data_IF_871441984821
#
_entry.id   IF_871441984821
#
_cell.length_a   1.000
_cell.length_b   1.000
_cell.length_c   1.000
_cell.angle_alpha   90.00
_cell.angle_beta   90.00
_cell.angle_gamma   90.00
#
_symmetry.space_group_name_H-M   'P 1'
#
loop_
_entity.id
_entity.type
_entity.pdbx_description
1 polymer ?
#
# COMPACT_ATOMS: atom_id res chain seq x y z
N UNK A 1 -4.94 15.35 -13.64
CA UNK A 1 -4.09 16.15 -12.72
C UNK A 1 -5.29 16.52 -11.30
N UNK A 2 -5.93 16.70 -11.28
CA UNK A 2 -6.94 17.61 -10.11
C UNK A 2 -7.19 16.47 -8.95
N UNK A 3 -6.87 14.73 -9.39
CA UNK A 3 -7.17 13.52 -8.31
C UNK A 3 -5.61 14.21 -7.79
N UNK A 4 -4.40 13.83 -8.30
CA UNK A 4 -2.78 13.93 -8.32
C UNK A 4 -2.66 15.01 -6.92
N UNK A 5 -3.08 16.31 -7.48
CA UNK A 5 -2.99 17.12 -6.42
C UNK A 5 -3.79 16.99 -5.18
N UNK A 6 -5.43 17.06 -5.02
CA UNK A 6 -6.38 16.34 -4.16
C UNK A 6 -5.59 15.77 -3.22
N UNK A 7 -5.60 14.43 -3.72
CA UNK A 7 -4.83 13.48 -2.69
C UNK A 7 -3.04 13.54 -2.17
N UNK A 8 -2.56 14.69 -2.99
CA UNK A 8 -1.40 14.90 -2.37
C UNK A 8 -0.02 14.10 -2.90
N UNK A 9 -0.58 12.99 -3.44
CA UNK A 9 0.38 12.31 -4.42
C UNK A 9 2.02 12.25 -4.50
N UNK A 10 2.27 13.73 -4.86
CA UNK A 10 3.67 13.64 -5.07
C UNK A 10 4.11 14.31 -3.99
N UNK A 11 3.58 14.20 -2.86
CA UNK A 11 4.62 14.29 -1.80
C UNK A 11 4.20 13.01 -0.82
N UNK A 12 3.33 11.91 -0.94
CA UNK A 12 2.96 10.67 -0.16
C UNK A 12 3.97 9.99 0.43
N UNK A 13 4.71 9.95 -0.22
CA UNK A 13 6.42 9.04 0.55
C UNK A 13 6.64 9.35 1.27
N UNK A 14 6.68 10.92 1.87
CA UNK A 14 7.87 11.02 2.60
C UNK A 14 6.76 11.50 3.93
N UNK A 15 5.49 12.37 3.58
CA UNK A 15 4.84 13.23 4.71
C UNK A 15 3.87 12.17 4.98
N UNK A 16 3.06 11.20 4.18
CA UNK A 16 1.54 10.19 5.03
C UNK A 16 2.64 9.21 5.76
N UNK A 17 2.02 9.41 6.96
CA UNK A 17 2.52 8.07 8.27
C UNK A 17 0.75 7.06 8.14
N UNK A 18 1.15 6.23 7.83
CA UNK A 18 -0.26 5.25 8.16
C UNK A 18 -0.39 4.87 9.51
N UNK A 19 -1.78 5.27 9.63
CA UNK A 19 -2.24 4.83 11.06
C UNK A 19 -1.75 3.23 11.65
N UNK A 20 -1.28 3.34 12.77
CA UNK A 20 -0.58 1.99 13.27
C UNK A 20 -1.67 0.79 13.23
N UNK A 21 -2.90 0.86 12.95
CA UNK A 21 -4.29 -0.33 12.92
C UNK A 21 -4.15 -0.46 11.41
N UNK A 22 -3.92 0.50 10.47
CA UNK A 22 -3.40 -0.13 9.09
C UNK A 22 -2.22 -0.96 8.93
N UNK A 23 -1.43 -0.70 9.54
CA UNK A 23 0.14 -1.03 9.65
C UNK A 23 0.18 -2.43 10.25
N UNK A 24 -1.28 -2.72 11.13
CA UNK A 24 -0.87 -4.25 11.27
C UNK A 24 -1.96 -4.99 11.19
N UNK A 25 -3.44 -4.65 10.97
CA UNK A 25 -4.03 -4.96 10.21
C UNK A 25 -4.51 -5.35 9.00
N UNK A 26 -3.63 -4.38 7.76
CA UNK A 26 -4.22 -4.74 6.79
C UNK A 26 -2.45 -4.84 5.89
N UNK A 27 -1.98 -5.62 6.60
CA UNK A 27 0.05 -5.64 6.05
C UNK A 27 -0.66 -5.96 4.88
N UNK A 28 0.60 -5.01 3.91
CA UNK A 28 0.71 -5.34 2.05
C UNK A 28 2.21 -5.39 2.21
N UNK A 29 2.89 -6.04 1.40
CA UNK A 29 3.78 -5.83 1.25
C UNK A 29 4.63 -6.27 -0.34
N UNK A 30 5.53 -5.78 -1.01
CA UNK A 30 6.40 -6.29 -2.56
C UNK A 30 7.08 -6.83 -1.78
N UNK A 31 7.29 -8.15 -2.11
CA UNK A 31 8.18 -9.17 -1.67
C UNK A 31 8.89 -10.14 -2.85
N UNK A 32 8.81 -9.96 -4.16
CA UNK A 32 9.41 -10.74 -4.98
C UNK A 32 8.98 -9.89 -6.65
N UNK A 33 9.37 -10.27 -7.92
CA UNK A 33 9.06 -9.96 -8.68
C UNK A 33 8.50 -10.95 -9.70
N UNK A 34 7.88 -11.40 -10.86
CA UNK A 34 7.29 -12.33 -11.29
C UNK A 34 8.49 -12.63 -12.35
N UNK A 35 8.15 -14.13 -13.58
CA UNK A 35 8.34 -14.14 -14.26
C UNK A 35 8.81 -13.08 -15.78
N UNK A 36 8.29 -12.10 -15.75
CA UNK A 36 8.39 -11.07 -16.77
C UNK A 36 9.07 -10.06 -16.04
N UNK A 37 9.07 -9.89 -14.76
CA UNK A 37 10.15 -8.62 -14.02
C UNK A 37 9.14 -7.97 -13.34
N UNK A 38 7.75 -8.20 -13.11
CA UNK A 38 6.89 -7.04 -12.30
C UNK A 38 6.71 -7.35 -11.07
N UNK A 39 6.61 -6.26 -10.31
CA UNK A 39 7.12 -6.41 -8.85
C UNK A 39 5.85 -7.24 -8.37
N UNK A 40 5.92 -8.49 -7.22
CA UNK A 40 4.55 -9.02 -6.91
C UNK A 40 4.26 -8.06 -6.08
N UNK A 41 3.21 -7.35 -5.60
CA UNK A 41 2.16 -7.18 -4.33
C UNK A 41 1.64 -8.31 -3.09
N UNK A 42 1.73 -8.90 -2.22
CA UNK A 42 1.38 -9.72 -1.73
C UNK A 42 0.37 -8.63 -0.50
N UNK A 43 -0.56 -9.32 -0.67
CA UNK A 43 -1.86 -8.95 0.39
C UNK A 43 -2.94 -10.27 0.90
N UNK A 44 -2.48 -10.53 2.11
CA UNK A 44 -2.97 -11.17 2.69
C UNK A 44 -4.58 -10.77 3.24
N UNK A 45 -5.44 -11.35 2.03
CA UNK A 45 -7.05 -10.38 2.10
C UNK A 45 -7.87 -11.50 3.51
N UNK A 46 -7.34 -12.63 3.32
CA UNK A 46 -8.62 -13.98 4.37
C UNK A 46 -8.09 -13.53 6.30
N UNK A 47 -7.31 -12.74 5.82
CA UNK A 47 -6.10 -11.88 7.54
C UNK A 47 -6.91 -10.51 7.91
N UNK A 48 -7.30 -9.98 6.88
CA UNK A 48 -7.73 -8.52 7.21
C UNK A 48 -8.82 -8.31 7.87
N UNK A 49 -8.74 -7.76 8.88
CA UNK A 49 -9.72 -7.43 10.42
C UNK A 49 -10.32 -6.29 9.42
N UNK A 50 -11.60 -6.46 8.57
CA UNK A 50 -12.45 -5.11 8.16
C UNK A 50 -13.57 -5.48 8.92
N UNK A 51 -13.76 -4.59 9.51
CA UNK A 51 -15.38 -4.67 10.52
C UNK A 51 -16.01 -3.84 9.69
#
# INVERSE_FOLDING_TARGET
MAWRKEMQIDTMLTDYKPPEVLVKYAATSFICFDKEGSIVRHVDCGRIDIK
#
